data_IF_570720484008
#
_entry.id   IF_570720484008
#
_cell.length_a   1.000
_cell.length_b   1.000
_cell.length_c   1.000
_cell.angle_alpha   90.00
_cell.angle_beta   90.00
_cell.angle_gamma   90.00
#
_symmetry.space_group_name_H-M   'P 1'
#
loop_
_entity.id
_entity.type
_entity.pdbx_description
1 polymer ?
#
# COMPACT_ATOMS: atom_id res chain seq x y z
N UNK A 1 -7.28 4.79 49.59
CA UNK A 1 -8.25 4.35 48.49
C UNK A 1 -8.06 4.72 47.55
N UNK A 2 -7.56 3.91 46.13
CA UNK A 2 -7.29 4.37 44.68
C UNK A 2 -8.38 5.22 44.12
N UNK A 3 -9.14 5.85 43.09
CA UNK A 3 -9.34 5.61 42.00
C UNK A 3 -8.80 7.24 41.35
N UNK A 4 -7.78 7.46 40.86
CA UNK A 4 -7.19 8.18 40.11
C UNK A 4 -7.53 7.67 38.54
N UNK A 5 -8.55 7.93 37.52
CA UNK A 5 -8.80 7.62 36.36
C UNK A 5 -7.99 7.73 35.56
N UNK A 6 -7.18 6.57 34.79
CA UNK A 6 -6.35 5.99 33.79
C UNK A 6 -7.11 7.18 32.84
N UNK A 7 -6.95 8.67 32.18
CA UNK A 7 -7.14 9.06 31.13
C UNK A 7 -6.62 7.96 29.94
N UNK A 8 -7.12 7.77 28.89
CA UNK A 8 -6.65 6.81 27.76
C UNK A 8 -5.21 7.47 27.44
N UNK A 9 -4.40 6.75 27.83
CA UNK A 9 -2.99 6.69 27.19
C UNK A 9 -2.80 7.20 25.67
N UNK A 10 -2.80 8.18 25.21
CA UNK A 10 -2.33 8.43 23.71
C UNK A 10 -1.05 7.68 23.88
N UNK A 11 -1.41 6.70 22.62
CA UNK A 11 0.33 6.31 22.18
C UNK A 11 1.01 7.16 20.99
N UNK A 12 1.75 7.78 21.29
CA UNK A 12 2.38 8.70 20.67
C UNK A 12 2.92 7.84 19.36
N UNK A 13 3.48 6.98 19.50
CA UNK A 13 3.93 6.33 18.59
C UNK A 13 3.08 5.98 17.32
N UNK A 14 1.96 5.73 17.98
CA UNK A 14 0.87 5.58 17.01
C UNK A 14 0.66 6.77 15.99
N UNK A 15 0.32 7.81 16.91
CA UNK A 15 -0.33 8.95 15.98
C UNK A 15 1.10 9.08 15.21
N UNK A 16 2.23 9.45 15.98
CA UNK A 16 3.26 9.79 14.40
C UNK A 16 3.58 8.51 13.62
N UNK A 17 3.52 7.35 13.75
CA UNK A 17 3.71 6.64 12.58
C UNK A 17 2.42 6.89 11.32
N UNK A 18 1.29 7.06 12.11
CA UNK A 18 -0.08 7.50 11.35
C UNK A 18 0.42 8.78 10.39
N UNK A 19 0.54 10.31 10.81
CA UNK A 19 1.39 11.26 10.14
C UNK A 19 2.37 10.90 9.63
N UNK A 20 3.64 10.12 9.50
CA UNK A 20 4.31 9.49 8.64
C UNK A 20 3.79 8.74 7.53
N UNK A 21 2.78 8.05 8.13
CA UNK A 21 1.72 7.43 6.87
C UNK A 21 1.02 8.25 5.76
N UNK A 22 0.67 9.76 6.41
CA UNK A 22 -0.49 10.52 5.39
C UNK A 22 0.71 11.32 4.67
N UNK A 23 1.46 11.92 5.80
CA UNK A 23 2.30 13.13 5.33
C UNK A 23 3.58 12.38 4.09
N UNK A 24 3.68 10.91 4.11
CA UNK A 24 4.82 10.00 3.18
C UNK A 24 3.51 10.26 1.62
N UNK A 25 2.38 9.90 1.64
CA UNK A 25 1.61 9.63 0.59
C UNK A 25 1.28 10.90 0.16
N UNK A 26 0.99 11.98 0.95
CA UNK A 26 0.89 13.24 0.12
C UNK A 26 2.21 13.84 -0.98
N UNK A 27 3.62 13.76 -0.34
CA UNK A 27 4.76 13.61 -0.37
C UNK A 27 4.97 13.13 -2.26
N UNK A 28 4.84 11.51 -1.85
CA UNK A 28 4.77 10.79 -2.81
C UNK A 28 3.90 11.15 -3.93
N UNK A 29 2.40 11.31 -3.69
CA UNK A 29 1.77 12.13 -4.69
C UNK A 29 2.15 13.13 -5.21
N UNK A 30 2.45 14.26 -4.36
CA UNK A 30 3.18 15.58 -5.24
C UNK A 30 4.21 15.29 -6.25
N UNK A 31 5.19 14.46 -5.57
CA UNK A 31 6.15 13.99 -6.83
C UNK A 31 6.22 13.44 -7.67
N UNK A 32 4.89 12.30 -7.90
CA UNK A 32 4.44 11.82 -9.02
C UNK A 32 3.95 12.34 -9.95
N UNK A 33 2.78 13.47 -9.48
CA UNK A 33 2.58 14.24 -10.22
C UNK A 33 3.31 15.55 -10.74
N UNK A 34 4.40 15.99 -9.82
CA UNK A 34 5.18 17.22 -10.56
C UNK A 34 5.94 16.65 -11.42
N UNK A 35 6.50 15.01 -11.57
CA UNK A 35 7.18 14.66 -12.67
C UNK A 35 6.39 14.27 -13.78
N UNK A 36 5.54 14.10 -13.73
CA UNK A 36 4.26 13.56 -14.58
C UNK A 36 3.67 15.33 -15.47
N UNK A 37 3.84 16.17 -14.63
CA UNK A 37 3.39 17.58 -15.70
C UNK A 37 4.52 17.66 -16.51
N UNK A 38 5.70 17.51 -15.35
CA UNK A 38 6.91 18.16 -16.13
C UNK A 38 7.38 17.36 -17.98
N UNK A 39 6.31 16.41 -18.27
CA UNK A 39 6.60 15.24 -19.16
C UNK A 39 7.61 14.75 -19.36
N UNK A 40 8.08 14.31 -17.85
CA UNK A 40 9.43 13.72 -17.26
C UNK A 40 9.24 12.10 -17.62
N UNK A 41 9.76 11.23 -18.14
CA UNK A 41 9.48 9.75 -17.86
C UNK A 41 10.13 9.21 -16.32
N UNK A 42 9.17 9.54 -15.25
CA UNK A 42 9.28 9.19 -13.93
C UNK A 42 9.52 8.01 -13.57
N UNK A 43 11.11 7.94 -13.17
CA UNK A 43 11.21 6.18 -12.81
C UNK A 43 10.37 5.56 -12.22
N UNK A 44 9.43 5.83 -11.18
CA UNK A 44 8.24 5.20 -10.91
C UNK A 44 6.84 4.54 -11.84
N UNK A 45 6.75 5.43 -13.17
CA UNK A 45 6.28 4.77 -14.12
C UNK A 45 6.47 3.81 -14.92
N UNK A 46 7.99 4.11 -15.30
CA UNK A 46 8.93 3.42 -15.90
C UNK A 46 8.99 2.06 -15.66
N UNK A 47 9.50 2.17 -14.33
CA UNK A 47 9.52 0.78 -13.52
C UNK A 47 8.06 0.47 -12.97
N UNK A 48 6.46 0.88 -13.02
CA UNK A 48 5.37 -0.08 -13.11
C UNK A 48 4.93 -0.52 -14.35
N UNK A 49 4.99 0.44 -15.21
CA UNK A 49 4.11 0.51 -16.62
C UNK A 49 4.83 0.65 -17.92
N UNK A 50 6.09 1.44 -17.66
CA UNK A 50 6.80 1.44 -19.29
C UNK A 50 8.19 0.89 -19.84
N UNK A 51 8.94 0.43 -19.24
CA UNK A 51 9.44 -0.60 -19.54
C UNK A 51 10.05 -1.87 -19.08
N UNK A 52 9.56 -2.93 -19.00
CA UNK A 52 9.64 -4.40 -18.11
C UNK A 52 11.38 -4.58 -17.86
N UNK A 53 11.91 -4.13 -18.91
CA UNK A 53 13.67 -4.45 -18.69
C UNK A 53 14.37 -3.53 -18.11
N UNK A 54 13.56 -2.18 -18.13
CA UNK A 54 14.12 -1.25 -17.37
C UNK A 54 14.70 -1.24 -15.92
N UNK A 55 16.35 -1.21 -15.43
CA UNK A 55 16.84 -1.30 -13.95
C UNK A 55 17.50 -0.71 -13.64
N UNK A 56 17.28 0.09 -12.60
CA UNK A 56 17.45 1.42 -11.87
C UNK A 56 19.13 1.36 -11.90
N UNK A 57 19.84 0.37 -11.32
CA UNK A 57 21.24 0.29 -11.47
C UNK A 57 21.74 1.17 -12.99
N UNK A 58 21.14 -0.27 -13.94
CA UNK A 58 22.14 -0.01 -15.10
C UNK A 58 21.64 1.73 -15.28
N UNK A 59 20.23 2.04 -15.07
CA UNK A 59 19.64 3.63 -15.77
C UNK A 59 21.12 4.96 -15.00
N UNK A 60 21.06 4.59 -13.63
CA UNK A 60 21.90 5.20 -13.14
C UNK A 60 23.30 5.58 -13.42
N UNK A 61 23.61 4.43 -13.76
CA UNK A 61 25.11 4.09 -14.60
C UNK A 61 25.58 4.68 -15.95
N UNK A 62 24.34 4.57 -16.56
CA UNK A 62 24.23 4.97 -17.74
C UNK A 62 24.79 6.58 -17.72
N UNK A 63 23.24 6.89 -17.15
CA UNK A 63 22.93 9.03 -16.67
C UNK A 63 23.03 8.90 -15.82
N UNK A 64 24.11 9.12 -15.15
CA UNK A 64 24.73 9.61 -13.68
C UNK A 64 24.06 11.13 -13.49
N UNK A 65 22.70 11.98 -13.64
CA UNK A 65 22.80 12.70 -13.49
C UNK A 65 22.05 13.01 -12.21
N UNK A 66 22.41 14.19 -11.54
CA UNK A 66 21.97 14.89 -9.99
C UNK A 66 20.39 14.57 -9.86
N UNK A 67 20.03 15.20 -10.95
CA UNK A 67 18.05 14.80 -11.05
C UNK A 67 17.44 12.93 -10.95
N UNK A 68 18.93 12.31 -11.76
CA UNK A 68 17.88 10.69 -11.55
C UNK A 68 18.57 10.50 -10.98
N UNK A 69 19.76 10.81 -9.66
CA UNK A 69 20.04 10.27 -8.23
C UNK A 69 18.83 10.51 -7.65
N UNK A 70 18.31 11.85 -7.52
CA UNK A 70 17.36 12.55 -6.30
C UNK A 70 15.78 11.62 -6.94
N UNK A 71 15.98 11.09 -7.93
CA UNK A 71 14.41 10.51 -8.81
C UNK A 71 14.72 9.15 -7.48
N UNK A 72 15.55 8.34 -7.99
CA UNK A 72 16.39 6.80 -7.71
C UNK A 72 15.87 7.02 -6.11
N UNK A 73 16.58 8.18 -5.46
CA UNK A 73 16.38 7.92 -4.03
C UNK A 73 15.30 8.60 -3.50
N UNK A 74 13.93 9.44 -4.21
CA UNK A 74 12.60 9.32 -3.72
C UNK A 74 11.96 8.04 -4.46
N UNK A 75 12.29 7.49 -5.35
CA UNK A 75 11.25 5.90 -5.65
C UNK A 75 11.82 4.86 -4.85
N UNK A 76 13.25 4.76 -4.52
CA UNK A 76 13.58 3.69 -3.34
C UNK A 76 13.18 3.86 -1.90
N UNK A 77 12.80 5.23 -1.52
CA UNK A 77 12.30 5.98 0.03
C UNK A 77 10.22 5.59 -0.29
N UNK A 78 10.32 6.23 -1.28
CA UNK A 78 8.51 6.45 -0.84
C UNK A 78 7.52 5.48 -2.14
N UNK A 79 8.21 4.67 -2.59
CA UNK A 79 6.97 4.10 -4.09
C UNK A 79 6.48 2.60 -2.58
N UNK A 80 5.31 2.35 -2.66
CA UNK A 80 4.65 1.53 -1.82
C UNK A 80 4.88 1.14 -0.18
N UNK A 81 5.71 1.98 0.71
CA UNK A 81 6.21 1.67 1.75
C UNK A 81 5.22 2.87 2.70
N UNK A 82 4.67 4.14 2.11
CA UNK A 82 3.77 4.55 2.77
C UNK A 82 2.18 3.89 2.72
N UNK A 83 1.79 3.44 1.30
CA UNK A 83 1.07 2.20 1.01
C UNK A 83 0.99 1.46 2.26
N UNK A 84 2.14 0.69 2.20
CA UNK A 84 2.26 -0.24 3.34
C UNK A 84 2.06 0.01 4.61
N UNK A 85 2.41 1.06 5.17
CA UNK A 85 2.48 1.85 6.50
C UNK A 85 0.65 2.35 6.43
N UNK A 86 0.42 2.94 5.66
CA UNK A 86 -1.22 3.18 5.88
C UNK A 86 -2.00 1.34 6.28
N UNK A 87 -1.67 0.61 5.84
CA UNK A 87 -2.61 -0.74 5.71
C UNK A 87 -2.17 -1.19 6.71
N UNK A 88 -0.89 -1.15 7.68
CA UNK A 88 -0.33 -1.43 8.98
C UNK A 88 -1.70 -0.44 9.79
N UNK A 89 -1.38 0.80 9.96
CA UNK A 89 -2.10 1.92 10.57
C UNK A 89 -3.65 1.34 10.49
N UNK A 90 -4.09 1.34 9.42
CA UNK A 90 -5.78 0.93 9.38
C UNK A 90 -6.07 -0.31 10.22
N UNK A 91 -5.49 -1.89 9.95
CA UNK A 91 -5.17 -2.75 10.91
C UNK A 91 -5.33 -2.55 12.24
N UNK A 92 -4.39 -1.49 12.54
CA UNK A 92 -4.25 -1.40 13.77
C UNK A 92 -5.27 -0.62 14.74
N UNK A 93 -6.36 0.71 13.53
CA UNK A 93 -7.00 1.14 14.03
C UNK A 93 -8.37 0.09 14.28
N UNK A 94 -8.34 -0.35 13.50
CA UNK A 94 -9.58 -1.59 12.93
C UNK A 94 -9.76 -2.39 14.82
N UNK A 95 -8.63 -2.63 15.01
CA UNK A 95 -8.12 -3.27 16.12
C UNK A 95 -8.20 -2.54 17.82
N UNK A 96 -8.51 -1.46 17.58
CA UNK A 96 -8.70 -0.60 18.80
C UNK A 96 -10.26 -0.04 18.57
N UNK A 97 -10.47 0.08 17.48
CA UNK A 97 -12.09 0.27 17.51
C UNK A 97 -12.68 -1.24 18.19
N UNK A 98 -12.33 -2.19 17.53
CA UNK A 98 -12.64 -3.39 18.36
C UNK A 98 -12.97 -3.79 19.59
N UNK A 99 -11.92 -3.53 20.47
CA UNK A 99 -11.26 -3.34 21.94
C UNK A 99 -12.06 -2.29 22.35
N UNK A 100 -12.39 -1.19 21.84
CA UNK A 100 -13.52 -0.07 22.07
C UNK A 100 -14.08 -0.86 22.23
N UNK A 101 -15.49 -1.18 21.13
CA UNK A 101 -16.62 -1.57 21.30
C UNK A 101 -16.91 -2.47 22.45
N UNK A 102 -15.47 -3.75 23.05
CA UNK A 102 -15.44 -4.58 23.79
C UNK A 102 -15.83 -3.95 25.56
N UNK A 103 -14.83 -3.12 25.69
CA UNK A 103 -14.96 -2.30 26.81
C UNK A 103 -16.16 -1.48 26.92
N UNK A 104 -16.74 -1.12 26.11
CA UNK A 104 -18.38 -0.54 25.83
C UNK A 104 -19.40 -1.61 25.98
N UNK A 105 -19.33 -2.69 26.21
CA UNK A 105 -20.40 -3.83 26.17
C UNK A 105 -20.71 -3.95 24.65
N UNK A 106 -20.90 -3.25 23.67
CA UNK A 106 -21.03 -3.19 22.22
C UNK A 106 -20.87 -4.31 21.68
N UNK A 107 -21.52 -5.24 20.92
CA UNK A 107 -21.28 -6.68 19.62
C UNK A 107 -20.51 -5.56 18.69
N UNK A 108 -19.90 -6.57 18.45
CA UNK A 108 -18.44 -6.57 17.44
C UNK A 108 -19.18 -7.64 16.01
N UNK A 109 -19.08 -7.09 15.00
CA UNK A 109 -18.52 -5.74 13.93
C UNK A 109 -19.59 -5.19 14.75
N UNK A 110 -21.11 -5.33 14.91
CA UNK A 110 -21.97 -4.22 14.93
C UNK A 110 -22.19 -3.09 13.84
N UNK A 111 -21.75 -1.91 14.70
CA UNK A 111 -22.23 -0.83 13.93
C UNK A 111 -20.68 -0.10 13.18
N UNK A 112 -20.11 -1.17 13.21
CA UNK A 112 -18.31 -0.80 12.47
C UNK A 112 -18.67 -0.70 11.16
N UNK A 113 -19.77 -2.20 10.51
CA UNK A 113 -19.98 -1.96 9.35
C UNK A 113 -20.37 -0.59 8.48
N UNK A 114 -21.17 0.30 9.15
CA UNK A 114 -21.66 1.56 8.74
C UNK A 114 -20.50 2.23 8.24
N UNK A 115 -19.41 2.32 9.53
CA UNK A 115 -18.54 3.19 9.34
C UNK A 115 -17.14 2.69 8.19
N UNK A 116 -17.17 1.34 7.99
CA UNK A 116 -16.61 0.73 7.10
C UNK A 116 -17.33 1.12 5.81
N UNK A 117 -18.38 0.57 5.65
CA UNK A 117 -19.10 1.04 4.27
C UNK A 117 -18.95 2.22 3.82
N UNK A 118 -19.21 3.76 4.82
CA UNK A 118 -19.57 4.75 4.31
C UNK A 118 -17.80 5.46 3.96
N UNK A 119 -16.51 4.78 4.52
CA UNK A 119 -15.65 4.63 3.94
C UNK A 119 -15.34 4.14 2.93
N UNK A 120 -16.20 2.82 2.55
CA UNK A 120 -16.22 2.64 0.61
C UNK A 120 -16.79 3.46 -0.14
N UNK A 121 -18.07 4.07 0.23
CA UNK A 121 -18.40 4.41 -0.51
C UNK A 121 -17.89 6.36 -0.33
N UNK A 122 -17.30 6.57 0.51
CA UNK A 122 -16.22 7.78 0.22
C UNK A 122 -14.91 7.67 -0.91
N UNK A 123 -14.73 6.65 -0.77
CA UNK A 123 -13.25 6.44 -1.63
C UNK A 123 -14.04 6.33 -3.04
N UNK A 124 -15.28 5.77 -2.72
CA UNK A 124 -15.87 5.43 -4.07
C UNK A 124 -16.05 7.10 -5.06
N UNK A 125 -16.83 7.86 -4.11
CA UNK A 125 -17.05 9.07 -4.47
C UNK A 125 -15.77 10.13 -5.19
N UNK A 126 -14.59 10.07 -4.04
CA UNK A 126 -13.40 10.61 -4.21
C UNK A 126 -12.49 9.78 -5.47
N UNK A 127 -12.87 8.81 -5.79
CA UNK A 127 -12.27 8.37 -7.25
C UNK A 127 -12.92 8.83 -8.25
N UNK A 128 -14.21 8.73 -8.30
CA UNK A 128 -15.19 9.41 -9.55
C UNK A 128 -14.96 10.92 -9.57
N UNK A 129 -14.62 12.06 -9.03
CA UNK A 129 -15.07 13.41 -8.36
C UNK A 129 -14.01 13.55 -8.31
N UNK A 130 -12.76 13.00 -7.90
CA UNK A 130 -11.62 13.65 -7.22
C UNK A 130 -10.16 12.77 -7.56
N UNK A 131 -10.13 11.69 -7.51
CA UNK A 131 -8.63 11.01 -7.40
C UNK A 131 -8.58 9.80 -8.13
N UNK A 132 -8.09 9.19 -9.55
CA UNK A 132 -8.13 7.62 -9.59
C UNK A 132 -7.84 6.73 -8.49
N UNK A 133 -6.28 7.18 -8.27
CA UNK A 133 -5.43 6.04 -7.29
C UNK A 133 -5.82 6.39 -5.69
N UNK A 134 -7.36 6.49 -5.25
CA UNK A 134 -7.98 6.51 -3.81
C UNK A 134 -7.65 4.83 -3.39
N UNK A 135 -7.39 4.94 -1.93
CA UNK A 135 -6.82 4.04 -1.22
C UNK A 135 -8.23 3.51 -0.58
N UNK A 136 -8.97 4.24 -0.03
CA UNK A 136 -9.83 5.07 0.76
C UNK A 136 -11.30 3.69 0.48
N UNK A 137 -11.52 3.32 -0.93
CA UNK A 137 -12.44 2.41 -1.33
C UNK A 137 -11.70 1.06 -0.73
N UNK A 138 -10.70 0.88 -1.25
CA UNK A 138 -10.00 -0.78 -1.26
C UNK A 138 -9.54 -1.38 0.89
N UNK A 139 -9.37 0.21 1.23
CA UNK A 139 -9.40 0.14 3.34
C UNK A 139 -10.91 -0.15 3.37
N UNK A 140 -11.92 0.73 3.06
CA UNK A 140 -13.45 0.22 3.82
C UNK A 140 -13.61 -1.36 3.10
N UNK A 141 -13.66 -1.56 1.93
CA UNK A 141 -14.29 -3.08 1.44
C UNK A 141 -13.08 -4.32 2.54
N UNK A 142 -12.08 -3.70 2.60
CA UNK A 142 -11.00 -4.95 3.55
C UNK A 142 -11.20 -4.59 4.88
N UNK A 143 -11.93 -3.07 5.28
CA UNK A 143 -12.01 -3.65 6.93
C UNK A 143 -13.54 -4.33 6.69
N UNK A 144 -14.47 -4.07 6.20
CA UNK A 144 -15.97 -4.54 6.08
C UNK A 144 -15.12 -6.39 6.10
N UNK A 145 -14.26 -6.72 5.16
CA UNK A 145 -14.07 -8.43 5.10
C UNK A 145 -13.64 -8.64 6.43
N UNK A 146 -12.34 -7.70 7.07
CA UNK A 146 -11.65 -8.12 7.78
C UNK A 146 -12.71 -8.32 9.49
N UNK A 147 -13.33 -7.05 9.72
CA UNK A 147 -13.73 -7.29 10.89
C UNK A 147 -14.53 -8.47 11.76
N UNK A 148 -15.51 -8.90 10.31
CA UNK A 148 -16.15 -10.51 11.39
C UNK A 148 -14.93 -11.44 11.28
N UNK A 149 -14.02 -11.28 10.46
CA UNK A 149 -12.84 -12.01 10.92
C UNK A 149 -11.91 -11.67 12.55
N UNK A 150 -12.20 -10.57 12.65
CA UNK A 150 -11.60 -10.56 14.43
C UNK A 150 -12.63 -10.83 15.04
N UNK A 151 -13.71 -10.76 14.94
CA UNK A 151 -14.68 -11.42 15.91
C UNK A 151 -14.05 -12.97 16.09
N UNK A 152 -13.93 -14.01 15.42
CA UNK A 152 -13.17 -14.86 15.42
C UNK A 152 -12.13 -15.64 16.21
N UNK A 153 -12.03 -16.88 16.43
CA UNK A 153 -11.14 -17.06 17.28
C UNK A 153 -9.43 -16.97 16.89
N UNK A 154 -8.38 -16.70 17.68
CA UNK A 154 -7.14 -16.63 17.17
C UNK A 154 -7.01 -17.35 16.22
N UNK A 155 -6.90 -18.43 15.92
CA UNK A 155 -6.39 -19.60 14.91
C UNK A 155 -7.16 -19.46 13.65
N UNK A 156 -8.75 -19.24 13.66
CA UNK A 156 -9.19 -18.37 12.45
C UNK A 156 -8.59 -17.59 11.79
N UNK A 157 -8.10 -16.39 12.43
CA UNK A 157 -7.66 -15.18 12.01
C UNK A 157 -5.95 -15.33 11.77
N UNK A 158 -5.25 -16.55 12.30
CA UNK A 158 -4.27 -16.70 12.15
C UNK A 158 -4.42 -17.24 10.42
N UNK A 159 -5.28 -18.42 9.84
CA UNK A 159 -5.56 -19.04 8.89
C UNK A 159 -6.00 -17.96 7.66
N UNK A 160 -6.93 -16.96 7.92
CA UNK A 160 -7.20 -16.62 6.79
C UNK A 160 -5.75 -15.67 6.72
N UNK A 161 -5.40 -14.73 7.66
CA UNK A 161 -3.87 -14.12 7.41
C UNK A 161 -2.60 -14.40 6.69
N UNK A 162 -2.61 -15.74 7.39
CA UNK A 162 -1.62 -16.53 6.08
C UNK A 162 -2.67 -17.36 4.60
N UNK A 163 -3.24 -18.00 4.46
CA UNK A 163 -3.86 -17.79 3.39
C UNK A 163 -4.38 -16.67 2.48
N UNK A 164 -4.43 -15.33 2.90
CA UNK A 164 -4.54 -13.54 2.27
C UNK A 164 -2.98 -13.74 2.00
N UNK A 165 -1.81 -13.31 2.77
CA UNK A 165 -0.35 -13.45 2.85
C UNK A 165 0.06 -14.06 1.45
N UNK A 166 -0.44 -15.80 1.47
CA UNK A 166 -0.13 -16.76 0.69
C UNK A 166 -0.54 -15.97 -0.67
N UNK A 167 -1.81 -16.19 -0.77
CA UNK A 167 -2.31 -15.66 -1.98
C UNK A 167 -2.13 -14.33 -2.75
N UNK A 168 -1.74 -13.42 -2.00
CA UNK A 168 -1.40 -12.23 -2.69
C UNK A 168 0.36 -12.49 -2.83
N UNK A 169 1.58 -12.90 -2.16
CA UNK A 169 2.39 -13.17 -2.24
C UNK A 169 2.52 -14.22 -4.37
N UNK A 170 1.60 -14.94 -4.10
CA UNK A 170 1.87 -15.90 -5.18
C UNK A 170 0.63 -15.32 -6.49
N UNK A 171 0.10 -14.35 -6.54
CA UNK A 171 -0.33 -13.62 -7.26
C UNK A 171 0.36 -12.57 -7.88
N UNK A 172 1.15 -11.39 -7.12
CA UNK A 172 2.30 -10.70 -7.50
C UNK A 172 2.99 -11.60 -8.08
N UNK A 173 3.55 -12.98 -7.72
CA UNK A 173 5.11 -13.38 -8.53
C UNK A 173 4.38 -13.84 -9.61
N UNK A 174 3.03 -14.33 -9.82
CA UNK A 174 2.55 -14.56 -11.06
C UNK A 174 2.29 -13.66 -12.08
N UNK A 175 1.71 -12.58 -11.67
CA UNK A 175 2.06 -11.19 -12.27
C UNK A 175 3.43 -10.84 -12.86
N UNK A 176 4.30 -10.79 -11.78
CA UNK A 176 5.17 -10.42 -12.52
C UNK A 176 6.29 -11.35 -13.57
N UNK A 177 5.83 -12.69 -13.07
CA UNK A 177 6.36 -13.75 -13.96
C UNK A 177 5.30 -13.42 -15.17
N UNK A 178 4.55 -13.29 -15.89
CA UNK A 178 3.64 -13.14 -16.96
C UNK A 178 4.54 -12.01 -17.47
N UNK A 179 4.16 -10.91 -16.61
CA UNK A 179 5.37 -9.66 -17.34
C UNK A 179 6.05 -9.90 -18.05
N UNK A 180 7.16 -10.59 -17.04
CA UNK A 180 8.87 -10.98 -17.83
C UNK A 180 8.25 -12.15 -18.73
N UNK A 181 7.82 -12.90 -18.79
CA UNK A 181 7.72 -14.00 -19.89
C UNK A 181 6.93 -13.17 -21.50
N UNK A 182 6.18 -12.35 -21.26
CA UNK A 182 5.69 -11.55 -22.27
C UNK A 182 6.61 -10.58 -22.55
N UNK A 183 7.14 -10.02 -21.99
CA UNK A 183 8.11 -9.42 -22.42
C UNK A 183 9.74 -9.66 -22.98
N UNK A 184 10.21 -10.89 -22.76
CA UNK A 184 10.86 -11.50 -23.30
C UNK A 184 10.59 -12.34 -24.47
N UNK A 185 9.46 -12.83 -24.73
CA UNK A 185 8.62 -12.97 -25.84
C UNK A 185 8.09 -12.45 -27.02
N UNK A 186 8.44 -11.17 -26.54
CA UNK A 186 8.30 -9.84 -27.59
C UNK A 186 9.65 -8.98 -27.23
N UNK A 187 10.82 -9.49 -28.10
CA UNK A 187 11.72 -8.76 -27.58
C UNK A 187 11.40 -7.56 -28.81
N UNK A 188 11.05 -7.09 -29.60
CA UNK A 188 11.33 -6.08 -30.56
C UNK A 188 9.61 -5.20 -30.22
N UNK A 189 8.95 -5.66 -29.51
CA UNK A 189 7.32 -5.77 -29.28
C UNK A 189 6.96 -3.95 -29.40
N UNK A 190 6.95 -3.48 -30.53
CA UNK A 190 6.39 -2.45 -30.83
C UNK A 190 6.85 -1.02 -30.77
N UNK A 191 7.61 0.19 -31.12
CA UNK A 191 7.50 1.10 -31.32
C UNK A 191 5.47 1.70 -31.82
N UNK A 192 4.95 0.64 -31.87
CA UNK A 192 3.32 0.35 -32.00
C UNK A 192 2.59 0.42 -31.00
N UNK A 193 3.37 -0.05 -29.91
CA UNK A 193 2.29 -0.55 -28.59
C UNK A 193 1.73 0.75 -28.69
N UNK A 194 0.68 1.10 -28.41
CA UNK A 194 -0.45 2.29 -28.14
C UNK A 194 0.35 3.65 -27.51
N UNK A 195 0.68 4.51 -27.38
CA UNK A 195 0.98 5.57 -26.98
C UNK A 195 0.02 5.91 -25.60
N UNK A 196 -1.19 4.87 -25.45
CA UNK A 196 -2.28 4.89 -24.59
C UNK A 196 -1.26 4.10 -23.39
N UNK A 197 0.19 4.48 -23.45
CA UNK A 197 0.56 3.92 -22.14
C UNK A 197 0.05 4.40 -21.09
N UNK A 198 -0.39 4.08 -20.02
CA UNK A 198 -1.05 5.29 -19.16
C UNK A 198 -0.08 5.92 -18.46
N UNK A 199 -0.19 6.98 -19.03
CA UNK A 199 0.27 8.68 -18.15
C UNK A 199 -0.65 8.74 -16.98
N UNK A 200 -0.34 9.57 -16.12
CA UNK A 200 -1.05 9.33 -15.04
C UNK A 200 -2.20 10.35 -15.35
N UNK A 201 -3.63 9.68 -15.47
CA UNK A 201 -4.37 10.38 -15.93
C UNK A 201 -4.58 10.74 -17.90
N UNK A 202 -5.84 10.67 -18.04
CA UNK A 202 -5.92 10.50 -19.92
C UNK A 202 -6.37 11.81 -20.07
N UNK A 203 -5.56 12.59 -21.07
CA UNK A 203 -6.12 13.78 -20.89
C UNK A 203 -7.33 13.97 -21.44
N UNK A 204 -7.97 14.89 -20.81
CA UNK A 204 -9.42 15.23 -21.22
C UNK A 204 -9.49 16.41 -21.35
N UNK A 205 -10.77 16.49 -22.38
CA UNK A 205 -11.22 18.32 -22.52
C UNK A 205 -11.44 19.17 -21.94
N UNK A 206 -12.09 18.65 -20.24
CA UNK A 206 -12.29 19.42 -19.00
C UNK A 206 -12.54 18.05 -18.01
N UNK A 207 -12.91 18.93 -16.70
CA UNK A 207 -13.36 18.19 -15.40
C UNK A 207 -14.57 16.98 -15.86
N UNK A 208 -15.78 17.43 -16.28
CA UNK A 208 -16.74 16.31 -16.52
C UNK A 208 -16.20 15.23 -17.55
N UNK A 209 -15.62 15.29 -18.57
CA UNK A 209 -15.20 14.33 -19.73
C UNK A 209 -13.92 13.31 -18.66
N UNK A 210 -13.05 13.90 -17.95
CA UNK A 210 -12.12 12.85 -16.80
C UNK A 210 -13.55 11.96 -16.08
N UNK A 211 -14.57 12.80 -15.01
CA UNK A 211 -15.35 11.94 -14.49
C UNK A 211 -16.17 10.96 -15.37
N UNK A 212 -16.46 11.24 -16.68
CA UNK A 212 -16.93 10.20 -18.17
C UNK A 212 -16.06 9.25 -17.67
N UNK A 213 -14.93 9.57 -17.68
CA UNK A 213 -13.76 8.35 -18.31
C UNK A 213 -13.77 7.43 -17.19
N UNK A 214 -13.23 8.10 -16.26
CA UNK A 214 -13.18 7.05 -14.78
C UNK A 214 -14.37 6.58 -14.33
N UNK A 215 -15.57 6.61 -14.66
CA UNK A 215 -17.07 6.22 -15.20
C UNK A 215 -17.12 5.07 -15.77
N UNK A 216 -16.38 5.23 -17.16
CA UNK A 216 -16.62 4.06 -18.38
C UNK A 216 -15.64 3.04 -18.22
N UNK A 217 -14.41 3.75 -17.73
CA UNK A 217 -13.62 2.76 -16.97
C UNK A 217 -13.30 2.71 -15.97
N UNK A 218 -14.34 2.16 -15.28
CA UNK A 218 -14.75 2.07 -13.68
C UNK A 218 -13.87 0.70 -13.46
N UNK A 219 -13.86 -0.10 -14.16
CA UNK A 219 -13.27 -1.68 -14.15
C UNK A 219 -11.99 -1.63 -14.10
N UNK A 220 -10.88 -1.20 -14.90
CA UNK A 220 -9.87 -0.47 -15.26
C UNK A 220 -9.02 0.24 -14.45
N UNK A 221 -9.57 1.19 -13.93
CA UNK A 221 -8.88 1.99 -13.47
C UNK A 221 -8.90 1.70 -11.98
N UNK A 222 -10.05 0.36 -11.37
CA UNK A 222 -9.73 -0.34 -10.24
C UNK A 222 -8.95 -1.34 -9.79
N UNK A 223 -8.20 -1.99 -11.18
CA UNK A 223 -7.15 -3.45 -10.70
C UNK A 223 -6.25 -3.14 -9.55
N UNK A 224 -5.94 -2.14 -9.19
CA UNK A 224 -5.48 -2.16 -7.88
C UNK A 224 -6.11 -2.52 -6.89
N UNK A 225 -7.18 -2.13 -6.70
CA UNK A 225 -8.36 -2.88 -5.45
C UNK A 225 -7.85 -4.41 -5.22
N UNK A 226 -8.58 -4.86 -6.13
CA UNK A 226 -8.36 -6.03 -5.81
C UNK A 226 -6.94 -6.75 -4.96
N UNK A 227 -5.83 -6.51 -5.42
CA UNK A 227 -4.30 -6.10 -5.17
C UNK A 227 -3.92 -5.87 -3.32
N UNK A 228 -4.78 -4.29 -3.33
CA UNK A 228 -4.81 -4.10 -2.26
C UNK A 228 -5.78 -4.71 -1.32
N UNK A 229 -6.93 -5.59 -1.62
CA UNK A 229 -8.04 -5.76 -0.56
C UNK A 229 -7.06 -7.11 -0.69
N UNK A 230 -6.60 -8.47 -1.33
CA UNK A 230 -6.01 -9.62 -0.57
C UNK A 230 -5.04 -9.08 0.26
N UNK A 231 -4.15 -8.31 -0.36
CA UNK A 231 -2.87 -7.64 0.78
C UNK A 231 -2.92 -7.24 1.91
N UNK A 232 -4.18 -6.19 2.13
CA UNK A 232 -4.59 -6.03 3.19
C UNK A 232 -5.95 -7.11 3.79
N UNK A 233 -6.41 -7.97 4.01
CA UNK A 233 -6.67 -8.91 4.45
C UNK A 233 -5.36 -9.32 5.63
N UNK A 234 -4.16 -9.76 4.52
CA UNK A 234 -3.51 -10.51 5.34
C UNK A 234 -2.53 -9.21 6.53
N UNK A 235 -2.35 -8.27 6.16
CA UNK A 235 -1.75 -7.23 6.93
C UNK A 235 -2.20 -5.91 7.77
N UNK A 236 -3.82 -6.25 7.55
CA UNK A 236 -4.83 -5.52 8.76
C UNK A 236 -4.88 -6.42 9.68
N UNK A 237 -4.86 -7.87 10.09
CA UNK A 237 -4.70 -8.85 10.86
C UNK A 237 -3.12 -8.80 11.31
N UNK A 238 -2.30 -8.73 10.67
CA UNK A 238 -1.11 -8.46 11.16
C UNK A 238 -1.04 -7.47 12.24
N UNK A 239 -1.33 -6.40 11.76
CA UNK A 239 -1.44 -4.55 12.43
C UNK A 239 -2.64 -4.91 13.77
N UNK A 240 -3.33 -5.34 13.47
CA UNK A 240 -4.48 -5.78 14.76
C UNK A 240 -3.74 -7.16 16.00
N UNK A 241 -3.08 -7.79 15.15
CA UNK A 241 -2.21 -8.85 16.33
C UNK A 241 -0.97 -7.92 16.92
N UNK A 242 -0.43 -6.91 16.28
CA UNK A 242 0.96 -6.25 16.93
C UNK A 242 0.11 -5.64 18.06
N UNK A 243 -0.77 -4.80 17.77
CA UNK A 243 -1.39 -3.79 18.38
C UNK A 243 -1.90 -4.77 20.04
N UNK A 244 -2.83 -5.53 19.21
CA UNK A 244 -2.99 -6.78 20.34
C UNK A 244 -1.64 -7.28 21.74
N UNK A 245 -0.50 -7.40 21.01
CA UNK A 245 0.48 -7.59 21.50
C UNK A 245 1.42 -6.92 22.15
N UNK A 246 1.06 -5.66 22.10
CA UNK A 246 1.55 -4.52 22.64
C UNK A 246 2.48 -3.81 22.38
N UNK A 247 2.69 -3.68 21.00
CA UNK A 247 3.69 -2.86 20.25
C UNK A 247 4.18 -1.86 20.57
N UNK A 248 2.89 -0.72 20.95
CA UNK A 248 3.63 0.11 21.22
C UNK A 248 3.60 0.38 23.18
N UNK A 249 3.27 -0.79 23.92
CA UNK A 249 3.96 -0.63 25.24
C UNK A 249 5.50 -0.22 25.13
N UNK A 250 5.92 0.39 26.19
CA UNK A 250 7.38 0.25 26.66
C UNK A 250 7.68 -0.44 26.94
N UNK A 251 7.20 -1.43 27.73
CA UNK A 251 8.03 -2.87 28.09
C UNK A 251 8.29 -3.85 26.84
N UNK A 252 7.35 -3.59 25.95
CA UNK A 252 7.78 -4.75 24.82
C UNK A 252 8.58 -4.04 23.81
N UNK A 253 9.83 -3.80 24.35
CA UNK A 253 10.80 -3.45 23.52
C UNK A 253 11.41 -4.60 22.60
N UNK A 254 11.22 -5.86 23.43
CA UNK A 254 11.39 -7.20 22.29
C UNK A 254 10.60 -7.29 20.92
N UNK A 255 9.89 -7.10 21.06
CA UNK A 255 8.66 -6.94 20.04
C UNK A 255 9.31 -5.46 19.22
N UNK A 256 9.26 -4.67 19.41
CA UNK A 256 9.60 -3.69 18.57
C UNK A 256 11.31 -4.00 17.51
N UNK A 257 11.49 -4.55 18.85
CA UNK A 257 13.16 -4.95 17.88
C UNK A 257 12.52 -6.04 16.86
N UNK A 258 12.10 -6.89 17.11
CA UNK A 258 11.69 -8.02 15.72
C UNK A 258 11.31 -7.43 14.67
N UNK A 259 10.07 -6.06 15.26
CA UNK A 259 9.47 -5.78 13.89
C UNK A 259 10.72 -4.57 13.38
N UNK A 260 11.03 -4.07 13.88
CA UNK A 260 12.77 -3.21 13.42
C UNK A 260 13.40 -4.33 12.36
N UNK A 261 13.68 -5.29 13.09
CA UNK A 261 14.75 -6.40 12.46
C UNK A 261 13.84 -6.73 10.78
N UNK A 262 12.62 -7.60 11.29
CA UNK A 262 12.30 -7.54 10.11
C UNK A 262 11.85 -6.42 8.60
N UNK A 263 11.21 -5.66 9.25
CA UNK A 263 11.34 -4.49 8.12
C UNK A 263 12.55 -3.75 8.07
N UNK A 264 13.28 -3.31 8.44
CA UNK A 264 14.50 -2.20 8.57
C UNK A 264 15.67 -3.40 8.15
N UNK A 265 15.62 -4.60 9.00
CA UNK A 265 17.03 -5.32 8.83
C UNK A 265 16.87 -6.09 7.79
N UNK A 266 15.59 -6.58 7.18
CA UNK A 266 15.31 -7.75 6.08
C UNK A 266 14.68 -7.17 5.29
N UNK A 267 13.51 -6.45 5.39
CA UNK A 267 12.87 -5.74 4.05
C UNK A 267 13.78 -4.61 3.81
N UNK A 268 14.24 -4.09 4.37
CA UNK A 268 14.81 -2.69 3.56
C UNK A 268 16.16 -2.84 2.44
N UNK A 269 16.80 -3.95 3.18
CA UNK A 269 17.95 -4.93 1.76
C UNK A 269 17.51 -5.53 0.79
N UNK A 270 16.16 -5.93 1.19
CA UNK A 270 15.62 -6.76 0.52
C UNK A 270 15.02 -6.13 -0.43
N UNK A 271 13.96 -5.32 -0.31
CA UNK A 271 13.00 -4.16 -1.41
C UNK A 271 14.24 -3.36 -2.06
N UNK A 272 15.21 -2.71 -1.78
CA UNK A 272 16.34 -1.73 -2.29
C UNK A 272 17.34 -2.35 -3.04
N UNK A 273 17.77 -3.80 -2.62
CA UNK A 273 18.04 -5.06 -3.76
C UNK A 273 17.44 -5.22 -4.95
N UNK A 274 16.04 -5.71 -4.89
CA UNK A 274 14.92 -5.34 -5.48
C UNK A 274 14.85 -4.67 -7.15
N UNK A 275 14.70 -3.37 -6.22
CA UNK A 275 14.51 -1.80 -6.86
C UNK A 275 15.60 -1.51 -7.49
N UNK A 276 16.91 -1.46 -7.14
CA UNK A 276 18.21 -1.32 -8.24
C UNK A 276 18.81 -2.13 -8.88
N UNK A 277 18.26 -3.63 -8.77
CA UNK A 277 19.49 -4.76 -9.78
C UNK A 277 18.28 -5.72 -10.06
N UNK A 278 16.97 -5.93 -10.08
CA UNK A 278 15.55 -6.69 -10.89
C UNK A 278 15.20 -5.56 -11.70
N UNK A 279 14.94 -6.22 -13.07
CA UNK A 279 14.10 -5.08 -13.99
C UNK A 279 12.47 -4.84 -13.30
N UNK A 280 12.06 -3.71 -13.82
CA UNK A 280 10.96 -3.32 -13.69
C UNK A 280 9.73 -4.35 -13.72
N UNK A 281 9.81 -5.53 -14.24
CA UNK A 281 9.15 -6.88 -14.29
C UNK A 281 8.54 -7.25 -12.69
N UNK A 282 9.56 -7.28 -12.12
CA UNK A 282 9.62 -7.37 -10.45
C UNK A 282 8.71 -5.89 -9.66
N UNK A 283 8.07 -5.09 -10.28
CA UNK A 283 7.82 -3.90 -9.56
C UNK A 283 6.72 -4.17 -9.02
N UNK A 284 5.54 -5.08 -8.99
CA UNK A 284 4.09 -5.92 -8.61
C UNK A 284 4.61 -6.09 -7.00
N UNK A 285 6.15 -7.17 -7.30
CA UNK A 285 6.68 -7.31 -5.86
C UNK A 285 7.17 -6.29 -5.35
N UNK A 286 8.27 -5.26 -5.80
CA UNK A 286 8.52 -4.29 -5.07
C UNK A 286 7.43 -3.20 -4.29
N UNK A 287 6.50 -2.98 -4.70
CA UNK A 287 6.07 -2.04 -4.73
C UNK A 287 4.57 -2.95 -3.55
N UNK A 288 4.29 -4.19 -3.50
CA UNK A 288 3.36 -4.65 -3.02
C UNK A 288 3.57 -5.76 -1.68
N UNK A 289 4.45 -6.04 -2.18
CA UNK A 289 5.29 -6.98 -0.95
C UNK A 289 6.37 -6.73 -0.68
N UNK A 290 7.56 -5.94 -1.11
CA UNK A 290 8.82 -5.82 -0.04
C UNK A 290 8.58 -4.64 0.47
N UNK A 291 8.36 -3.52 -0.10
CA UNK A 291 7.99 -2.31 0.72
C UNK A 291 6.70 -2.30 1.69
N UNK A 292 5.56 -3.43 1.60
CA UNK A 292 5.04 -3.76 2.71
C UNK A 292 5.84 -4.16 4.02
N UNK A 293 6.72 -5.01 3.66
CA UNK A 293 7.50 -5.55 5.02
C UNK A 293 8.37 -4.17 5.25
N UNK A 294 9.07 -3.55 4.70
CA UNK A 294 9.80 -2.30 5.13
C UNK A 294 8.79 -1.22 6.21
N UNK A 295 7.61 -1.59 5.71
CA UNK A 295 6.84 -0.67 6.20
C UNK A 295 6.18 -0.85 7.86
N UNK A 296 6.65 -2.32 8.13
CA UNK A 296 6.58 -2.18 9.34
C UNK A 296 7.75 -2.14 10.77
N UNK A 297 9.24 -1.86 9.66
CA UNK A 297 9.79 -0.86 10.40
C UNK A 297 9.92 0.50 10.63
N UNK A 298 8.99 1.03 10.23
CA UNK A 298 8.88 2.49 9.96
C UNK A 298 8.06 3.01 11.24
#
# INVERSE_FOLDING_TARGET
>A
MSTTALSGARHVGLDVARGIAILGTLATNIWIFSASAAGEKSLTMEALFGDANFALARELSANPSVDAVINALLHLITDGKFLGLLTIMFGIGLEIQRQSAERRGRRWPGGYYWRAGLLAVEGLINYIFVFEFDVLMGYGLTALAVAPILARSERVQKIFMWVALTVHVSAIVALDTLVALFSSAMPDGGQDAPEDTMQLGVPTDNYWAMVQHRVSHFVDGRLEIPIMFIMGLGIFIIGARLYRAGLFDPARADLRRKVLIVGLGIGLPLDWGMRLFATSAAAMTTRYVTSAIVAFGV
#
